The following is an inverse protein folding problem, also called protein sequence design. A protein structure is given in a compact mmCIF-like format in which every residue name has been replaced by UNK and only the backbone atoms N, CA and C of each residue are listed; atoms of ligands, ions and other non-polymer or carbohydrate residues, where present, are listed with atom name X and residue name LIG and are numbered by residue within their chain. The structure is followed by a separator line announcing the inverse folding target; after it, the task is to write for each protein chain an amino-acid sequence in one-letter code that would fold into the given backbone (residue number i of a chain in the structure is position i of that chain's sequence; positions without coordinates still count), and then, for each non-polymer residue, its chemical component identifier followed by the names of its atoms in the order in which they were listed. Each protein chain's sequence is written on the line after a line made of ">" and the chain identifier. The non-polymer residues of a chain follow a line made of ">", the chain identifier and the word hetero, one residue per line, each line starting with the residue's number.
data_IF_863921945909
#
_entry.id   IF_863921945909
#
_cell.length_a   1.000
_cell.length_b   1.000
_cell.length_c   1.000
_cell.angle_alpha   90.00
_cell.angle_beta   90.00
_cell.angle_gamma   90.00
#
_symmetry.space_group_name_H-M   'P 1'
#
loop_
_entity.id
_entity.type
_entity.pdbx_description
1 polymer ?
#
# COMPACT_ATOMS: atom_id res chain seq x y z
N UNK A 1 -16.14 -4.95 34.29
CA UNK A 1 -16.37 -5.85 33.85
C UNK A 1 -14.68 -6.71 32.96
N UNK A 2 -13.95 -7.65 33.65
CA UNK A 2 -13.02 -8.00 33.37
C UNK A 2 -13.23 -9.16 32.19
N UNK A 3 -12.59 -8.51 30.88
CA UNK A 3 -12.30 -9.45 29.41
C UNK A 3 -11.41 -10.25 29.77
N UNK A 4 -11.83 -11.53 30.14
CA UNK A 4 -11.17 -12.49 29.72
C UNK A 4 -10.41 -13.12 28.76
N UNK A 5 -9.32 -12.27 28.36
CA UNK A 5 -9.17 -12.77 27.19
C UNK A 5 -8.52 -14.47 27.24
N UNK A 6 -8.97 -14.98 25.90
CA UNK A 6 -9.43 -16.14 25.67
C UNK A 6 -7.45 -16.80 24.98
N UNK A 7 -6.42 -17.18 26.24
CA UNK A 7 -5.44 -17.72 25.84
C UNK A 7 -5.35 -18.21 25.09
N UNK A 8 -6.21 -19.55 24.84
CA UNK A 8 -5.64 -20.35 23.87
C UNK A 8 -6.02 -19.86 22.38
N UNK A 9 -6.92 -19.22 22.25
CA UNK A 9 -6.96 -18.57 21.01
C UNK A 9 -5.55 -17.18 20.74
N UNK A 10 -5.26 -16.89 21.80
CA UNK A 10 -4.63 -15.89 21.20
C UNK A 10 -3.29 -16.72 20.59
N UNK A 11 -2.69 -17.77 21.33
CA UNK A 11 -1.95 -18.73 21.36
C UNK A 11 -1.72 -19.04 20.01
N UNK A 12 -3.39 -19.65 19.78
CA UNK A 12 -3.36 -20.32 18.37
C UNK A 12 -2.78 -19.43 16.95
N UNK A 13 -3.74 -17.86 17.31
CA UNK A 13 -3.15 -16.82 16.26
C UNK A 13 -1.78 -16.72 16.39
N UNK A 14 -1.24 -16.46 17.37
CA UNK A 14 0.26 -16.08 17.51
C UNK A 14 1.06 -17.29 16.89
N UNK A 15 0.72 -18.81 16.61
CA UNK A 15 1.33 -19.84 15.92
C UNK A 15 1.23 -19.59 14.34
N UNK A 16 -0.37 -19.06 14.27
CA UNK A 16 -0.78 -19.02 12.79
C UNK A 16 0.29 -18.20 12.49
N UNK A 17 0.54 -16.77 13.30
CA UNK A 17 1.11 -15.73 12.64
C UNK A 17 2.78 -16.02 12.30
N UNK A 18 3.33 -16.99 13.16
CA UNK A 18 4.40 -17.17 12.71
C UNK A 18 5.09 -18.16 11.77
N UNK A 19 3.98 -19.14 11.36
CA UNK A 19 3.48 -19.94 10.52
C UNK A 19 3.98 -19.38 8.94
N UNK A 20 2.37 -17.97 8.87
CA UNK A 20 2.79 -17.52 7.74
C UNK A 20 3.94 -16.66 7.20
N UNK A 21 4.72 -16.16 8.46
CA UNK A 21 6.08 -15.22 8.55
C UNK A 21 6.80 -16.18 8.20
N UNK A 22 7.14 -17.36 8.70
CA UNK A 22 7.86 -17.94 7.99
C UNK A 22 7.62 -18.70 6.34
N UNK A 23 6.65 -18.90 5.99
CA UNK A 23 6.05 -19.35 4.84
C UNK A 23 6.53 -18.40 3.64
N UNK A 24 6.35 -16.73 3.91
CA UNK A 24 6.89 -15.66 3.40
C UNK A 24 8.43 -15.79 3.92
N UNK A 25 8.94 -16.14 4.66
CA UNK A 25 10.59 -15.72 4.35
C UNK A 25 10.85 -17.17 3.64
N UNK A 26 10.27 -17.73 3.26
CA UNK A 26 11.44 -19.09 2.23
C UNK A 26 11.58 -18.13 0.71
N UNK A 27 10.85 -17.67 -0.25
CA UNK A 27 11.31 -17.12 -0.93
C UNK A 27 12.34 -16.13 -0.77
N UNK A 28 12.47 -15.51 0.52
CA UNK A 28 13.25 -14.65 0.27
C UNK A 28 14.78 -15.26 0.87
N UNK A 29 14.48 -16.39 1.23
CA UNK A 29 16.02 -17.34 1.92
C UNK A 29 16.44 -18.02 0.52
N UNK A 30 15.59 -18.56 -0.56
CA UNK A 30 16.32 -18.83 -1.51
C UNK A 30 16.71 -17.92 -2.76
N UNK A 31 16.49 -16.70 -2.72
CA UNK A 31 17.19 -15.44 -2.83
C UNK A 31 18.72 -15.32 -2.72
N UNK A 32 19.50 -15.19 -3.76
CA UNK A 32 21.11 -14.58 -3.70
C UNK A 32 20.72 -13.13 -2.53
N UNK A 33 21.48 -13.24 -1.84
CA UNK A 33 21.47 -12.30 -1.18
C UNK A 33 21.61 -10.55 -1.81
N UNK A 34 22.68 -10.75 -2.66
CA UNK A 34 22.48 -8.81 -3.71
C UNK A 34 21.26 -9.09 -3.81
N UNK A 35 20.58 -9.58 -4.73
CA UNK A 35 19.64 -9.19 -5.40
C UNK A 35 18.22 -9.49 -4.11
N UNK A 36 18.08 -10.30 -3.04
CA UNK A 36 16.98 -9.59 -2.22
C UNK A 36 17.85 -8.45 -1.18
N UNK A 37 18.44 -7.72 -1.37
CA UNK A 37 18.40 -6.72 -0.93
C UNK A 37 18.49 -4.98 -2.17
N UNK A 38 18.47 -5.60 -2.99
CA UNK A 38 17.98 -4.83 -4.47
C UNK A 38 16.38 -4.31 -4.41
N UNK A 39 16.13 -6.35 -4.10
CA UNK A 39 14.52 -5.98 -3.91
C UNK A 39 13.99 -5.42 -2.76
N UNK A 40 14.60 -5.17 -1.54
CA UNK A 40 14.01 -4.67 -0.58
C UNK A 40 14.37 -3.00 -1.05
N UNK A 41 15.28 -2.85 -1.40
CA UNK A 41 15.31 -1.23 -1.65
C UNK A 41 14.60 -0.82 -2.65
N UNK A 42 13.85 -1.33 -3.74
CA UNK A 42 13.36 -1.07 -4.86
C UNK A 42 11.52 -1.22 -4.20
N UNK A 43 11.28 -1.64 -3.14
CA UNK A 43 9.78 -2.15 -2.37
C UNK A 43 9.06 -0.85 -2.67
N UNK A 44 9.56 0.76 -2.27
CA UNK A 44 8.69 1.70 -2.17
C UNK A 44 7.74 1.92 -3.75
N UNK A 45 8.81 1.51 -4.82
CA UNK A 45 7.90 1.55 -6.46
C UNK A 45 7.27 0.82 -6.19
N UNK A 46 6.98 -0.37 -5.69
CA UNK A 46 5.53 -1.09 -5.28
C UNK A 46 4.67 -0.44 -4.81
N UNK A 47 4.93 0.62 -3.58
CA UNK A 47 4.09 1.10 -2.64
C UNK A 47 3.48 2.33 -3.75
N UNK A 48 4.73 2.93 -4.52
CA UNK A 48 4.23 4.20 -5.04
C UNK A 48 3.56 3.74 -6.42
N UNK A 49 3.41 2.84 -6.97
CA UNK A 49 2.47 1.88 -8.24
C UNK A 49 1.19 1.91 -7.67
N UNK A 50 1.10 1.23 -6.28
CA UNK A 50 -0.23 1.07 -5.50
C UNK A 50 -0.96 2.22 -5.15
N UNK A 51 -0.37 3.29 -4.68
CA UNK A 51 -0.69 4.69 -4.26
C UNK A 51 -1.12 5.30 -5.75
N UNK A 52 -0.71 4.88 -6.78
CA UNK A 52 -1.21 5.96 -8.14
C UNK A 52 -2.51 5.29 -8.11
N UNK A 53 -2.61 3.65 -8.21
CA UNK A 53 -3.60 3.16 -8.48
C UNK A 53 -5.04 3.43 -8.05
N UNK A 54 -4.40 3.69 -6.28
CA UNK A 54 -5.52 4.05 -5.77
C UNK A 54 -6.32 5.67 -5.89
N UNK A 55 -5.38 6.09 -6.25
CA UNK A 55 -5.59 7.67 -6.30
C UNK A 55 -6.25 7.93 -7.43
N UNK A 56 -5.91 7.53 -8.58
CA UNK A 56 -6.66 6.87 -9.61
C UNK A 56 -8.32 6.39 -9.77
N UNK A 57 -8.66 5.92 -9.06
CA UNK A 57 -9.16 4.80 -8.22
C UNK A 57 -9.86 3.66 -8.96
N UNK A 58 -8.35 3.15 -9.80
CA UNK A 58 -8.62 1.95 -10.86
C UNK A 58 -9.55 1.26 -10.45
N UNK A 59 -9.17 0.48 -8.72
CA UNK A 59 -10.34 -0.39 -8.87
C UNK A 59 -11.84 -0.32 -8.78
N UNK A 60 -12.31 0.63 -8.38
CA UNK A 60 -13.65 0.93 -8.51
C UNK A 60 -14.00 1.39 -10.11
N UNK A 61 -13.08 1.99 -10.68
CA UNK A 61 -13.55 1.99 -12.16
C UNK A 61 -13.43 0.79 -12.74
N UNK A 62 -12.83 -0.30 -12.79
CA UNK A 62 -12.70 -1.45 -13.36
C UNK A 62 -14.31 -2.53 -12.62
N UNK A 63 -14.68 -2.20 -11.47
CA UNK A 63 -15.59 -2.72 -11.00
C UNK A 63 -15.51 -4.47 -10.97
N UNK A 64 -16.76 -4.92 -11.77
CA UNK A 64 -16.64 -6.26 -11.74
C UNK A 64 -16.23 -7.10 -13.61
N UNK A 65 -15.92 -6.13 -14.25
CA UNK A 65 -15.41 -5.59 -15.68
C UNK A 65 -13.73 -6.27 -15.79
N UNK A 66 -13.62 -7.00 -17.03
CA UNK A 66 -12.41 -7.14 -17.42
C UNK A 66 -12.09 -6.08 -18.49
N UNK A 67 -11.26 -5.42 -18.22
CA UNK A 67 -11.22 -4.07 -19.15
C UNK A 67 -10.39 -4.01 -19.73
N UNK A 68 -9.52 -3.66 -21.04
CA UNK A 68 -8.30 -3.47 -21.79
C UNK A 68 -7.88 -2.41 -20.80
N UNK A 69 -6.48 -1.75 -20.99
CA UNK A 69 -5.72 -0.84 -21.10
C UNK A 69 -5.82 0.25 -21.13
N UNK A 70 -6.74 0.13 -22.39
CA UNK A 70 -6.83 1.61 -23.20
C UNK A 70 -8.74 1.61 -22.89
N UNK A 71 -9.32 0.59 -22.50
CA UNK A 71 -10.69 1.16 -22.22
C UNK A 71 -10.78 2.00 -20.56
N UNK A 72 -9.90 1.33 -20.10
CA UNK A 72 -9.74 1.80 -18.87
C UNK A 72 -9.16 3.04 -18.69
N UNK A 73 -8.40 2.91 -18.98
CA UNK A 73 -7.64 4.59 -19.57
C UNK A 73 -8.68 5.44 -20.12
N UNK A 74 -9.41 5.07 -20.67
CA UNK A 74 -10.27 6.15 -21.38
C UNK A 74 -11.49 6.55 -20.00
N UNK A 75 -11.80 5.46 -19.21
CA UNK A 75 -12.42 5.89 -17.94
C UNK A 75 -11.88 7.09 -17.16
N UNK A 76 -10.62 6.85 -16.99
CA UNK A 76 -9.87 7.36 -15.82
C UNK A 76 -8.94 8.61 -16.76
N UNK A 77 -9.15 9.28 -17.76
CA UNK A 77 -8.31 10.39 -18.82
C UNK A 77 -6.87 10.24 -18.65
N UNK A 78 -6.21 8.77 -18.98
CA UNK A 78 -5.22 8.57 -18.94
C UNK A 78 -4.79 7.58 -20.35
N UNK A 79 -3.34 7.89 -19.97
CA UNK A 79 -2.54 7.03 -21.28
C UNK A 79 -2.59 5.57 -21.36
N UNK A 80 -3.39 4.72 -22.05
CA UNK A 80 -3.75 3.06 -21.94
C UNK A 80 -2.15 2.64 -21.65
N UNK A 81 -0.92 2.90 -23.02
CA UNK A 81 0.02 2.43 -22.86
C UNK A 81 0.73 2.40 -21.36
N UNK A 82 1.16 3.71 -20.64
CA UNK A 82 1.66 4.23 -19.60
C UNK A 82 0.78 3.44 -18.14
N UNK A 83 -0.60 3.13 -18.35
CA UNK A 83 -1.59 2.77 -17.30
C UNK A 83 -1.46 1.13 -17.55
N UNK A 84 -1.25 0.47 -18.72
CA UNK A 84 -0.76 -0.80 -18.84
C UNK A 84 -0.11 -1.83 -18.46
N UNK A 85 1.59 -0.52 -18.38
CA UNK A 85 2.54 -0.93 -17.52
C UNK A 85 2.44 -0.96 -16.34
N UNK A 86 1.69 -0.14 -16.13
CA UNK A 86 1.10 0.28 -13.48
C UNK A 86 0.83 -0.87 -13.79
N UNK A 87 -0.65 -1.13 -14.61
CA UNK A 87 -1.42 -2.74 -14.46
C UNK A 87 -1.06 -3.89 -14.13
N UNK A 88 0.07 -3.95 -15.09
CA UNK A 88 1.14 -5.22 -15.21
C UNK A 88 1.76 -5.52 -13.84
N UNK A 89 2.44 -4.43 -13.53
CA UNK A 89 3.49 -4.00 -12.18
C UNK A 89 2.70 -5.06 -10.77
N UNK A 90 1.32 -4.03 -11.35
CA UNK A 90 0.81 -4.49 -9.72
C UNK A 90 -0.14 -5.84 -10.01
N UNK A 91 -0.26 -6.71 -11.43
CA UNK A 91 -0.71 -8.14 -11.47
C UNK A 91 0.40 -8.43 -11.50
N UNK A 92 1.85 -8.79 -11.56
CA UNK A 92 3.04 -8.59 -10.91
C UNK A 92 2.89 -9.25 -9.48
N UNK A 93 2.46 -8.29 -8.94
CA UNK A 93 2.67 -8.66 -7.56
C UNK A 93 1.13 -9.59 -6.66
N UNK A 94 0.18 -9.18 -7.69
CA UNK A 94 -0.52 -9.82 -7.18
C UNK A 94 -2.10 -9.48 -6.66
N UNK A 95 -1.79 -7.81 -6.73
CA UNK A 95 -2.87 -6.95 -6.42
C UNK A 95 -3.83 -7.14 -7.49
N UNK A 96 -3.73 -6.87 -8.88
CA UNK A 96 -4.85 -7.17 -9.69
C UNK A 96 -4.77 -8.13 -10.51
N UNK A 97 -5.74 -8.43 -11.62
CA UNK A 97 -5.16 -9.92 -12.46
C UNK A 97 -5.07 -9.35 -13.91
N UNK A 98 -4.35 -10.29 -14.45
CA UNK A 98 -4.25 -10.14 -15.98
C UNK A 98 -4.85 -11.16 -16.55
N UNK A 99 -5.76 -11.09 -17.32
CA UNK A 99 -6.23 -12.01 -17.70
C UNK A 99 -6.57 -12.16 -18.99
N UNK A 100 -5.72 -11.49 -19.90
CA UNK A 100 -5.10 -11.97 -21.62
C UNK A 100 -4.07 -10.52 -21.19
N UNK A 101 -3.12 -10.44 -22.72
CA UNK A 101 -2.34 -9.76 -22.52
C UNK A 101 -3.34 -8.23 -22.60
N UNK A 102 -2.92 -6.95 -21.48
CA UNK A 102 -3.13 -5.82 -21.25
C UNK A 102 -4.54 -5.68 -21.28
N UNK A 103 -5.36 -6.85 -20.53
CA UNK A 103 -6.55 -6.86 -20.31
C UNK A 103 -6.62 -7.17 -18.57
N UNK A 104 -7.60 -6.30 -18.07
CA UNK A 104 -7.37 -6.56 -16.06
C UNK A 104 -9.17 -6.64 -15.60
N UNK A 105 -8.61 -7.18 -14.38
CA UNK A 105 -9.53 -7.20 -13.65
C UNK A 105 -9.47 -7.30 -12.07
N UNK A 106 -10.47 -6.55 -11.36
CA UNK A 106 -10.13 -7.40 -10.07
C UNK A 106 -9.96 -8.09 -9.60
N UNK A 107 -9.50 -8.79 -8.34
CA UNK A 107 -9.24 -9.87 -7.62
C UNK A 107 -9.66 -9.67 -5.91
N UNK A 108 -9.68 -10.80 -5.35
CA UNK A 108 -9.57 -10.76 -4.27
C UNK A 108 -9.05 -9.39 -2.89
N UNK A 109 -7.75 -9.35 -3.74
CA UNK A 109 -6.95 -8.54 -3.07
C UNK A 109 -7.14 -6.57 -3.47
N UNK A 110 -7.69 -6.19 -4.57
CA UNK A 110 -7.83 -5.05 -5.16
C UNK A 110 -8.99 -4.94 -4.79
N UNK A 111 -10.21 -6.02 -4.43
CA UNK A 111 -11.87 -5.72 -4.21
C UNK A 111 -11.34 -4.70 -3.13
N UNK A 112 -10.62 -4.32 -1.62
CA UNK A 112 -10.24 -3.68 -1.03
C UNK A 112 -9.88 -2.23 -1.08
N UNK A 113 -9.34 -1.89 -2.63
CA UNK A 113 -9.13 -0.86 -2.79
C UNK A 113 -10.42 0.21 -3.54
N UNK A 114 -11.75 -0.31 -3.89
CA UNK A 114 -12.83 0.02 -3.63
C UNK A 114 -13.33 1.67 -2.92
N UNK A 115 -13.52 2.18 -3.55
CA UNK A 115 -13.94 3.92 -2.93
C UNK A 115 -15.22 3.64 -2.17
N UNK A 116 -16.09 2.52 -2.49
CA UNK A 116 -17.30 2.19 -2.64
C UNK A 116 -17.55 0.95 -0.90
N UNK A 117 -16.52 0.41 -0.80
CA UNK A 117 -16.39 -0.57 -0.09
C UNK A 117 -16.26 -0.54 1.66
N UNK A 118 -17.09 -0.94 2.56
CA UNK A 118 -17.24 -0.57 4.29
C UNK A 118 -15.62 -0.73 4.44
N UNK A 119 -14.72 -1.87 4.06
CA UNK A 119 -13.72 -2.52 4.81
C UNK A 119 -12.90 -2.16 4.00
N UNK A 120 -12.75 -0.67 2.79
CA UNK A 120 -11.62 -0.50 2.17
C UNK A 120 -10.43 -0.13 3.03
N UNK A 121 -9.12 -0.37 2.39
CA UNK A 121 -7.80 0.27 3.10
C UNK A 121 -7.18 1.53 1.90
N UNK A 122 -8.53 1.89 1.13
CA UNK A 122 -7.72 3.07 0.12
C UNK A 122 -7.02 4.29 0.55
N UNK A 123 -7.72 4.71 2.18
CA UNK A 123 -7.23 5.88 2.90
C UNK A 123 -6.18 5.64 3.08
N UNK A 124 -5.80 4.78 3.80
CA UNK A 124 -4.82 4.26 4.49
C UNK A 124 -3.24 4.19 3.41
N UNK A 125 -3.54 3.78 1.91
CA UNK A 125 -2.68 3.84 1.42
C UNK A 125 -2.30 5.21 0.72
N UNK A 126 -3.19 5.86 0.94
CA UNK A 126 -3.57 7.36 -0.16
C UNK A 126 -2.47 8.18 1.41
N UNK A 127 -3.12 8.02 2.55
CA UNK A 127 -2.15 8.57 3.78
C UNK A 127 -0.96 7.92 3.57
N UNK A 128 -0.50 7.01 3.87
CA UNK A 128 0.78 6.29 4.05
C UNK A 128 1.70 6.76 2.78
N UNK A 129 1.24 7.39 1.97
CA UNK A 129 2.22 7.82 0.68
C UNK A 129 1.82 8.83 -0.25
N UNK A 130 1.43 9.75 0.92
CA UNK A 130 0.83 11.11 0.48
C UNK A 130 2.20 12.14 0.61
N UNK A 131 2.24 13.32 0.34
CA UNK A 131 3.36 14.24 0.42
C UNK A 131 3.55 14.24 2.07
N UNK A 132 2.73 13.96 2.52
CA UNK A 132 2.85 14.61 4.32
C UNK A 132 3.50 13.46 4.81
N UNK A 133 2.94 12.32 5.05
CA UNK A 133 3.52 11.26 5.43
C UNK A 133 5.08 10.50 4.91
N UNK A 134 4.84 10.39 3.30
CA UNK A 134 6.63 9.89 2.49
C UNK A 134 6.98 11.10 3.12
N UNK A 135 7.51 12.63 2.79
CA UNK A 135 8.30 13.31 3.60
C UNK A 135 9.12 12.90 4.36
N UNK A 136 9.21 12.53 5.85
CA UNK A 136 9.88 12.46 6.71
C UNK A 136 10.82 11.18 6.04
N UNK A 137 10.11 10.05 5.78
CA UNK A 137 10.72 9.08 5.47
C UNK A 137 12.06 9.57 4.30
N UNK A 138 11.57 10.02 3.59
CA UNK A 138 12.48 9.89 1.93
C UNK A 138 13.89 11.57 2.66
N UNK A 139 13.38 11.95 3.02
CA UNK A 139 14.03 13.16 3.24
C UNK A 139 14.59 13.78 4.83
N UNK A 140 14.36 12.92 6.02
CA UNK A 140 14.44 13.34 7.07
C UNK A 140 14.82 12.38 8.13
N UNK A 141 14.64 11.10 7.51
CA UNK A 141 15.22 10.11 8.15
C UNK A 141 16.89 9.69 9.00
N UNK A 142 17.55 9.95 7.54
CA UNK A 142 19.05 10.20 8.14
C UNK A 142 19.55 11.29 9.72
N UNK A 143 18.63 12.64 9.37
CA UNK A 143 18.88 13.12 10.34
C UNK A 143 18.28 12.95 11.40
N UNK A 144 17.27 12.01 11.04
CA UNK A 144 16.77 11.95 12.46
C UNK A 144 17.22 10.45 13.28
N UNK A 145 17.95 10.07 12.71
CA UNK A 145 18.75 8.84 13.22
C UNK A 145 19.98 9.60 14.20
N UNK A 146 20.46 10.47 13.08
CA UNK A 146 21.62 11.31 13.58
C UNK A 146 21.25 12.00 14.82
N UNK A 147 20.24 12.92 15.40
CA UNK A 147 20.28 13.52 16.31
C UNK A 147 19.21 13.05 17.18
N UNK A 148 18.48 11.75 17.11
CA UNK A 148 17.45 11.38 17.87
C UNK A 148 16.23 12.40 17.84
N UNK A 149 15.85 12.78 16.88
CA UNK A 149 14.16 13.82 16.72
C UNK A 149 13.56 13.31 16.08
N UNK A 150 12.28 12.67 16.24
CA UNK A 150 11.18 11.90 15.65
C UNK A 150 11.61 13.18 13.89
N UNK A 151 11.42 12.02 12.70
CA UNK A 151 11.55 12.34 11.30
C UNK A 151 10.38 13.22 11.25
N UNK A 152 9.12 13.15 11.60
CA UNK A 152 8.24 13.50 11.16
C UNK A 152 8.17 14.87 11.57
N UNK A 153 8.69 15.36 12.57
CA UNK A 153 8.80 17.16 13.62
C UNK A 153 9.86 17.44 12.87
N UNK A 154 10.80 16.85 12.26
CA UNK A 154 12.17 17.13 11.57
C UNK A 154 11.66 18.00 10.05
N UNK A 155 10.39 17.11 9.76
CA UNK A 155 9.70 17.67 8.50
C UNK A 155 8.86 18.53 8.18
N UNK A 156 7.80 18.95 9.18
CA UNK A 156 6.33 19.83 9.31
C UNK A 156 7.36 20.64 10.62
N UNK A 157 7.69 20.21 11.61
CA UNK A 157 8.36 21.46 12.59
C UNK A 157 6.77 21.24 14.05
N UNK A 158 5.99 20.27 13.86
CA UNK A 158 5.22 19.87 15.14
C UNK A 158 5.29 18.04 14.89
N UNK A 159 4.94 17.51 15.90
CA UNK A 159 4.47 16.52 16.01
C UNK A 159 3.30 16.04 15.19
N UNK A 160 3.27 14.53 14.73
CA UNK A 160 2.33 13.83 14.38
C UNK A 160 0.64 14.60 14.81
N UNK A 161 0.44 14.04 16.18
CA UNK A 161 -0.75 14.33 16.36
C UNK A 161 -1.47 15.78 16.94
N UNK A 162 -0.04 16.94 17.14
CA UNK A 162 -0.41 18.02 16.99
C UNK A 162 -0.76 18.35 15.62
N UNK A 163 -0.44 18.32 14.48
CA UNK A 163 -0.53 17.99 13.24
C UNK A 163 -1.65 18.11 12.73
N UNK A 164 -2.18 16.48 13.58
CA UNK A 164 -3.75 15.99 13.11
C UNK A 164 -4.73 17.28 13.34
N UNK A 165 -4.19 17.58 14.45
CA UNK A 165 -5.04 18.66 14.88
C UNK A 165 -5.40 19.98 14.21
N UNK A 166 -4.48 20.38 13.36
CA UNK A 166 -4.77 21.44 12.88
C UNK A 166 -4.52 21.73 10.89
N UNK A 167 -4.89 20.08 10.69
CA UNK A 167 -4.67 19.70 8.66
C UNK A 167 -6.03 18.61 9.33
N UNK A 168 -7.29 19.06 9.52
CA UNK A 168 -8.67 18.68 8.85
C UNK A 168 -8.62 17.56 7.38
N UNK A 169 -8.29 17.53 6.77
CA UNK A 169 -8.19 17.21 5.52
C UNK A 169 -7.11 15.90 5.69
N UNK A 170 -6.27 15.78 6.26
CA UNK A 170 -4.93 14.78 6.79
C UNK A 170 -5.73 14.01 7.38
N UNK A 171 -6.10 14.84 9.00
CA UNK A 171 -7.18 13.76 9.58
C UNK A 171 -8.08 12.67 9.15
N UNK A 172 -9.00 13.45 7.96
CA UNK A 172 -10.05 12.64 7.58
C UNK A 172 -9.47 11.57 6.91
N UNK A 173 -8.47 11.39 6.23
CA UNK A 173 -7.20 10.25 6.13
C UNK A 173 -7.10 9.55 7.38
N UNK A 174 -6.60 9.77 8.01
CA UNK A 174 -5.94 9.24 9.36
C UNK A 174 -7.12 8.08 9.97
N UNK A 175 -8.67 8.73 10.11
CA UNK A 175 -9.83 8.34 10.80
C UNK A 175 -10.47 7.11 10.13
#
# INVERSE_FOLDING_TARGET
>A
MTLQMNTGAVRRFAKAMKFGAWLQSIPGKLMPAPFRLVQIGSAYWQSRALFVAARLDVATHLGEECLSAAELAGRLGASGDALGRLMRLLAAIGVFEETAPMVFRNNKLSHYLHSDDPHSVRAMILLHNSETMSRPWFEQLEAGIRSGTPPFLLAHGEELFDYLDHHADFDRLFS
#
